data_IF_605605231843
#
_entry.id   IF_605605231843
#
_cell.length_a   1.000
_cell.length_b   1.000
_cell.length_c   1.000
_cell.angle_alpha   90.00
_cell.angle_beta   90.00
_cell.angle_gamma   90.00
#
_symmetry.space_group_name_H-M   'P 1'
#
loop_
_entity.id
_entity.type
_entity.pdbx_description
1 polymer ?
#
# COMPACT_ATOMS: atom_id res chain seq x y z
N UNK A 1 11.60 -51.24 33.63
CA UNK A 1 12.53 -50.29 33.45
C UNK A 1 13.03 -49.97 31.85
N UNK A 2 13.09 -50.98 30.81
CA UNK A 2 13.21 -50.42 29.23
C UNK A 2 12.02 -49.54 28.56
N UNK A 3 11.08 -50.22 29.10
CA UNK A 3 9.62 -49.28 28.52
C UNK A 3 9.53 -47.93 29.08
N UNK A 4 9.90 -47.05 30.16
CA UNK A 4 9.64 -46.07 30.68
C UNK A 4 11.12 -45.29 30.09
N UNK A 5 12.18 -46.19 29.87
CA UNK A 5 13.42 -45.44 29.10
C UNK A 5 12.86 -45.00 27.73
N UNK A 6 11.98 -46.39 27.25
CA UNK A 6 11.91 -46.08 25.82
C UNK A 6 10.72 -44.79 25.28
N UNK A 7 10.17 -44.41 26.22
CA UNK A 7 9.18 -43.30 26.40
C UNK A 7 9.64 -42.05 26.65
N UNK A 8 10.71 -42.24 27.66
CA UNK A 8 11.77 -40.83 27.95
C UNK A 8 12.25 -40.16 26.53
N UNK A 9 12.77 -41.17 25.88
CA UNK A 9 13.86 -40.76 24.73
C UNK A 9 12.61 -40.42 23.76
N UNK A 10 11.74 -41.06 23.06
CA UNK A 10 10.60 -41.09 22.38
C UNK A 10 9.87 -39.42 23.09
N UNK A 11 9.88 -39.06 23.88
CA UNK A 11 9.21 -38.08 24.16
C UNK A 11 9.94 -36.49 24.55
N UNK A 12 11.13 -36.83 24.46
CA UNK A 12 12.98 -35.90 24.30
C UNK A 12 13.15 -35.94 22.79
N UNK A 13 12.64 -37.15 21.63
CA UNK A 13 12.86 -36.85 20.83
C UNK A 13 12.02 -35.74 19.72
N UNK A 14 10.78 -36.29 20.25
CA UNK A 14 9.25 -35.63 19.93
C UNK A 14 9.62 -33.78 20.61
N UNK A 15 9.94 -33.19 21.46
CA UNK A 15 10.42 -31.85 21.88
C UNK A 15 11.54 -31.25 20.85
N UNK A 16 12.95 -32.00 20.87
CA UNK A 16 13.54 -31.90 19.71
C UNK A 16 12.98 -31.44 18.12
N UNK A 17 12.47 -32.40 17.83
CA UNK A 17 11.27 -32.41 16.28
C UNK A 17 10.63 -31.17 16.23
N UNK A 18 10.01 -30.83 17.67
CA UNK A 18 9.49 -29.67 17.98
C UNK A 18 10.04 -28.35 17.47
N UNK A 19 10.99 -28.45 18.17
CA UNK A 19 12.22 -27.32 17.84
C UNK A 19 12.94 -26.63 16.61
N UNK A 20 12.90 -27.38 15.85
CA UNK A 20 13.04 -27.24 14.53
C UNK A 20 12.37 -26.21 13.64
N UNK A 21 11.09 -25.95 14.19
CA UNK A 21 10.22 -25.22 13.46
C UNK A 21 10.85 -23.75 13.90
N UNK A 22 11.60 -23.70 14.58
CA UNK A 22 12.27 -22.15 14.60
C UNK A 22 13.27 -21.99 13.25
N UNK A 23 13.22 -22.26 11.88
CA UNK A 23 13.64 -21.83 10.85
C UNK A 23 12.77 -21.76 9.80
N UNK A 24 12.47 -20.25 10.06
CA UNK A 24 11.48 -19.52 9.11
C UNK A 24 11.93 -18.81 7.91
N UNK A 25 13.97 -19.07 7.51
CA UNK A 25 14.83 -17.66 7.35
C UNK A 25 14.93 -18.39 5.62
N UNK A 26 14.51 -19.58 5.10
CA UNK A 26 14.93 -19.79 3.84
C UNK A 26 13.76 -19.86 3.24
N UNK A 27 12.55 -20.15 3.11
CA UNK A 27 11.67 -20.32 2.85
C UNK A 27 10.21 -19.07 2.87
N UNK A 28 11.01 -17.93 3.26
CA UNK A 28 10.20 -16.78 2.67
C UNK A 28 10.91 -16.25 1.11
N UNK A 29 11.92 -16.35 0.82
CA UNK A 29 12.15 -16.27 -0.50
C UNK A 29 11.29 -16.08 -1.73
N UNK A 30 10.73 -17.47 -1.34
CA UNK A 30 9.30 -17.84 -2.50
C UNK A 30 8.01 -17.05 -2.20
N UNK A 31 7.86 -16.92 -1.33
CA UNK A 31 6.20 -16.23 -0.66
C UNK A 31 6.59 -14.93 -0.77
N UNK A 32 7.66 -14.63 -0.47
CA UNK A 32 8.45 -12.84 -0.58
C UNK A 32 7.91 -12.20 -1.50
N UNK A 33 8.67 -12.75 -2.58
CA UNK A 33 8.92 -12.26 -3.79
C UNK A 33 7.73 -12.93 -4.71
N UNK A 34 6.90 -13.98 -4.74
CA UNK A 34 5.07 -13.67 -5.31
C UNK A 34 4.17 -12.57 -4.47
N UNK A 35 4.17 -12.12 -3.54
CA UNK A 35 3.73 -11.35 -3.50
C UNK A 35 4.43 -9.64 -3.48
N UNK A 36 5.72 -9.61 -3.82
CA UNK A 36 6.16 -8.46 -4.93
C UNK A 36 6.04 -8.14 -6.09
N UNK A 37 5.86 -9.48 -6.85
CA UNK A 37 5.49 -9.66 -8.27
C UNK A 37 3.89 -8.86 -7.99
N UNK A 38 3.32 -9.55 -7.37
CA UNK A 38 1.61 -8.83 -7.16
C UNK A 38 1.38 -7.92 -7.02
N UNK A 39 2.42 -6.61 -6.83
CA UNK A 39 2.17 -5.36 -6.61
C UNK A 39 1.88 -4.74 -7.91
N UNK A 40 1.35 -3.77 -8.46
CA UNK A 40 1.53 -3.03 -9.20
C UNK A 40 2.83 -1.79 -9.45
N UNK A 41 3.68 -2.26 -9.12
CA UNK A 41 5.03 -1.17 -9.56
C UNK A 41 6.34 -2.38 -9.45
N UNK A 42 6.95 -1.66 -10.38
CA UNK A 42 8.34 -2.45 -11.03
C UNK A 42 9.06 -3.08 -9.39
N UNK A 43 9.89 -4.50 -9.81
CA UNK A 43 10.75 -4.66 -8.61
C UNK A 43 11.90 -4.00 -8.70
N UNK A 44 12.41 -3.07 -9.41
CA UNK A 44 13.30 -2.21 -9.68
C UNK A 44 13.17 -1.09 -8.01
N UNK A 45 11.50 -0.16 -8.46
CA UNK A 45 11.44 0.42 -7.42
C UNK A 45 11.23 -0.12 -5.68
N UNK A 46 10.80 -1.70 -5.66
CA UNK A 46 10.57 -2.30 -4.56
C UNK A 46 12.32 -2.07 -3.90
N UNK A 47 13.13 -2.64 -4.98
CA UNK A 47 14.30 -2.86 -4.45
C UNK A 47 15.51 -1.45 -4.00
N UNK A 48 15.14 -0.62 -5.02
CA UNK A 48 15.24 1.23 -4.06
C UNK A 48 14.50 1.04 -2.80
N UNK A 49 13.40 1.06 -2.52
CA UNK A 49 12.80 1.24 -1.23
C UNK A 49 13.03 0.75 -0.56
N UNK A 50 13.39 -0.38 -0.74
CA UNK A 50 14.39 -1.37 0.65
C UNK A 50 15.28 -1.08 1.20
N UNK A 51 15.99 -0.43 -0.05
CA UNK A 51 17.92 0.14 0.30
C UNK A 51 17.52 1.64 1.15
N UNK A 52 16.36 2.12 0.86
CA UNK A 52 15.96 3.26 1.32
C UNK A 52 15.72 3.23 3.04
N UNK A 53 15.05 2.49 3.12
CA UNK A 53 14.97 1.88 4.38
C UNK A 53 15.91 1.10 5.30
N UNK A 54 16.42 0.40 4.65
CA UNK A 54 17.59 -0.58 4.95
C UNK A 54 18.77 0.62 5.71
N UNK A 55 18.97 2.48 4.78
CA UNK A 55 20.18 2.84 4.78
C UNK A 55 19.33 3.98 6.41
N UNK A 56 18.00 4.04 6.39
CA UNK A 56 17.50 4.55 7.58
C UNK A 56 17.76 4.28 8.55
N UNK A 57 17.47 2.76 8.75
CA UNK A 57 17.57 1.76 10.34
C UNK A 57 18.75 2.06 10.46
N UNK A 58 20.04 1.45 9.11
CA UNK A 58 21.30 1.85 9.96
C UNK A 58 22.27 2.73 10.22
N UNK A 59 21.35 4.26 9.74
CA UNK A 59 21.78 5.70 10.26
C UNK A 59 21.81 5.47 11.83
N UNK A 60 20.25 5.49 11.84
CA UNK A 60 19.53 5.20 13.47
C UNK A 60 20.45 4.22 14.26
N UNK A 61 21.00 2.91 14.09
CA UNK A 61 22.10 2.06 14.70
C UNK A 61 23.69 3.07 15.08
N UNK A 62 23.90 3.72 13.85
CA UNK A 62 25.26 4.16 13.68
C UNK A 62 25.03 5.61 14.68
N UNK A 63 24.23 6.16 14.94
CA UNK A 63 23.87 7.76 15.63
C UNK A 63 23.42 7.33 17.25
N UNK A 64 23.53 6.03 17.33
CA UNK A 64 23.10 5.75 18.91
C UNK A 64 21.38 6.16 19.23
N UNK A 65 20.84 5.80 18.34
CA UNK A 65 19.00 5.92 18.01
C UNK A 65 18.68 4.92 18.56
N UNK A 66 19.23 3.85 19.22
CA UNK A 66 18.67 2.37 19.21
C UNK A 66 17.39 2.75 20.02
N UNK A 67 17.07 3.29 20.77
CA UNK A 67 15.71 3.83 21.52
C UNK A 67 14.82 4.21 19.76
N UNK A 68 14.87 4.95 19.19
CA UNK A 68 14.79 5.75 17.88
C UNK A 68 13.87 4.36 17.12
N UNK A 69 15.05 3.46 16.92
CA UNK A 69 15.07 1.92 16.38
C UNK A 69 13.95 1.31 16.74
N UNK A 70 13.68 0.98 17.50
CA UNK A 70 12.25 0.19 18.29
C UNK A 70 10.88 0.65 17.83
N UNK A 71 11.08 2.36 18.16
CA UNK A 71 10.21 3.25 18.55
C UNK A 71 9.54 3.74 16.92
N UNK A 72 10.26 3.94 16.32
CA UNK A 72 9.73 4.35 14.80
C UNK A 72 10.03 3.39 13.87
N UNK A 73 8.70 3.26 12.75
CA UNK A 73 8.50 2.52 12.20
C UNK A 73 8.41 3.27 10.92
N UNK A 74 9.42 2.39 9.85
CA UNK A 74 9.85 3.26 8.15
C UNK A 74 8.90 2.28 7.66
N UNK A 75 8.23 2.89 6.85
CA UNK A 75 8.13 2.49 5.35
C UNK A 75 8.09 3.34 4.50
N UNK A 76 8.40 2.68 3.23
CA UNK A 76 8.99 3.41 2.18
C UNK A 76 8.68 3.13 0.52
N UNK A 77 7.86 4.07 -0.06
CA UNK A 77 7.01 3.41 -1.35
C UNK A 77 7.39 4.73 -2.25
N UNK A 78 8.01 4.18 -3.59
CA UNK A 78 8.45 4.81 -4.42
C UNK A 78 9.58 6.32 -3.79
N UNK A 79 10.28 6.09 -2.97
CA UNK A 79 11.11 6.67 -2.54
C UNK A 79 10.13 7.92 -1.27
N UNK A 80 9.11 7.58 -1.24
CA UNK A 80 8.38 8.28 -0.42
C UNK A 80 8.49 7.56 1.46
N UNK A 81 9.10 8.29 1.98
CA UNK A 81 9.34 7.40 3.53
C UNK A 81 7.93 7.89 4.31
N UNK A 82 7.23 7.01 5.31
CA UNK A 82 6.86 7.17 5.86
C UNK A 82 7.29 6.83 7.26
N UNK A 83 7.28 7.38 8.32
CA UNK A 83 7.59 7.73 9.70
C UNK A 83 6.33 7.47 10.75
N UNK A 84 6.27 6.57 11.32
CA UNK A 84 5.14 6.25 12.19
C UNK A 84 6.09 6.14 13.47
N UNK A 85 5.19 6.13 14.57
CA UNK A 85 5.48 5.19 16.02
C UNK A 85 5.59 6.63 17.51
N UNK A 86 5.44 6.38 18.45
CA UNK A 86 5.28 7.10 19.82
C UNK A 86 6.32 7.21 20.29
N UNK A 87 7.05 8.40 20.52
CA UNK A 87 8.49 9.04 20.71
C UNK A 87 8.35 9.84 21.75
N UNK A 88 9.46 10.28 22.45
CA UNK A 88 9.32 10.82 23.88
C UNK A 88 10.33 12.29 23.66
N UNK A 89 10.50 13.09 22.69
CA UNK A 89 10.78 13.65 22.36
C UNK A 89 10.30 14.42 21.04
N UNK A 90 10.43 15.67 21.03
CA UNK A 90 10.34 16.63 19.35
C UNK A 90 11.48 16.69 18.37
N UNK A 91 12.52 16.39 19.73
CA UNK A 91 14.38 17.00 19.15
C UNK A 91 14.52 15.16 18.36
N UNK A 92 13.90 14.23 18.74
CA UNK A 92 13.95 13.08 18.01
C UNK A 92 13.66 12.60 16.74
N UNK A 93 12.19 13.26 16.68
CA UNK A 93 11.11 13.52 15.48
C UNK A 93 12.13 13.80 14.58
N UNK A 94 12.62 15.75 14.83
CA UNK A 94 13.35 16.49 14.08
C UNK A 94 14.85 15.13 13.27
N UNK A 95 15.20 14.55 14.09
CA UNK A 95 16.53 14.35 14.06
C UNK A 95 16.42 12.91 12.86
N UNK A 96 15.31 12.03 13.35
CA UNK A 96 14.54 10.94 12.67
C UNK A 96 13.98 11.30 10.70
N UNK A 97 13.53 12.90 10.63
CA UNK A 97 13.25 13.11 9.67
C UNK A 97 14.52 13.96 9.20
N UNK A 98 15.18 14.18 9.58
CA UNK A 98 16.45 15.02 9.15
C UNK A 98 17.74 13.74 8.32
N UNK A 99 17.32 12.28 8.81
CA UNK A 99 18.30 10.78 8.90
C UNK A 99 17.61 10.62 7.46
N UNK A 100 16.07 10.47 7.80
CA UNK A 100 15.95 10.23 6.22
C UNK A 100 15.53 11.20 5.15
N UNK A 101 15.79 12.28 5.33
CA UNK A 101 16.17 13.06 4.11
C UNK A 101 17.35 12.75 3.45
N UNK A 102 18.66 12.27 3.88
CA UNK A 102 19.89 12.53 3.73
C UNK A 102 20.17 11.46 2.88
N UNK A 103 18.76 10.04 3.04
CA UNK A 103 18.99 8.74 2.22
C UNK A 103 19.32 9.37 0.68
N UNK A 104 19.69 8.24 0.00
CA UNK A 104 19.48 8.55 -1.31
C UNK A 104 18.60 8.04 -2.10
N UNK A 105 17.46 8.62 -3.24
CA UNK A 105 16.44 8.33 -3.73
C UNK A 105 15.66 8.63 -2.93
N UNK A 106 15.18 9.33 -2.01
CA UNK A 106 14.14 9.67 -0.77
C UNK A 106 13.58 10.96 -1.58
N UNK A 107 12.05 10.95 -2.04
CA UNK A 107 11.68 12.30 -2.70
C UNK A 107 10.44 13.00 -1.98
N UNK A 108 9.85 12.07 -0.59
CA UNK A 108 9.49 12.44 0.58
C UNK A 108 9.38 12.12 1.66
N UNK A 109 9.33 13.36 2.76
CA UNK A 109 9.56 12.60 4.54
C UNK A 109 8.09 12.81 4.90
N UNK A 110 7.42 11.89 5.35
CA UNK A 110 6.18 12.17 5.97
C UNK A 110 5.83 12.01 7.39
N UNK A 111 5.75 12.72 7.77
CA UNK A 111 6.16 12.44 9.59
C UNK A 111 4.93 12.24 10.65
N UNK A 112 4.74 11.24 10.85
CA UNK A 112 3.46 11.16 11.93
C UNK A 112 3.80 10.84 13.06
N UNK A 113 5.14 10.83 13.42
CA UNK A 113 5.79 10.34 15.16
C UNK A 113 5.15 11.49 15.83
N UNK A 114 4.37 10.40 16.85
CA UNK A 114 3.51 11.28 17.75
C UNK A 114 4.35 10.97 19.32
N UNK A 115 4.79 12.52 19.47
CA UNK A 115 5.09 12.51 20.98
C UNK A 115 4.29 12.30 22.24
N UNK A 116 4.72 11.58 22.81
CA UNK A 116 4.16 10.82 23.95
C UNK A 116 5.06 10.79 24.98
N UNK A 117 5.46 11.86 25.97
CA UNK A 117 6.29 11.99 27.28
C UNK A 117 5.87 10.01 27.89
N UNK A 118 5.44 9.42 28.04
CA UNK A 118 4.76 8.54 28.27
C UNK A 118 5.49 6.72 27.61
N UNK A 119 5.55 7.29 26.27
CA UNK A 119 6.64 6.73 25.14
C UNK A 119 7.28 5.46 26.11
N UNK A 120 8.02 5.97 27.39
CA UNK A 120 8.87 5.33 27.49
C UNK A 120 8.69 4.00 28.08
N UNK A 121 7.01 3.69 28.74
CA UNK A 121 6.75 2.46 28.74
C UNK A 121 5.89 1.92 28.40
N UNK A 122 6.11 0.41 27.47
CA UNK A 122 5.82 -0.36 26.73
C UNK A 122 4.16 -0.29 27.63
N UNK A 123 2.91 -0.24 26.96
CA UNK A 123 1.72 -0.30 27.01
C UNK A 123 1.50 -1.56 25.97
N UNK A 124 1.45 -2.97 26.84
CA UNK A 124 1.19 -4.47 25.93
C UNK A 124 -0.21 -4.20 25.69
N UNK A 125 -1.14 -3.43 26.28
CA UNK A 125 -2.85 -3.33 26.32
C UNK A 125 -2.95 -2.66 24.39
N UNK A 126 -2.44 -1.23 24.69
CA UNK A 126 -2.31 -0.31 23.48
C UNK A 126 -1.95 -1.10 22.37
N UNK A 127 -0.52 -2.03 22.44
CA UNK A 127 -0.76 -3.02 21.76
C UNK A 127 -0.96 -3.73 20.83
N UNK A 128 -1.51 -4.32 21.33
CA UNK A 128 -2.38 -5.43 21.27
C UNK A 128 -3.43 -4.99 20.40
N UNK A 129 -4.51 -4.02 21.20
CA UNK A 129 -5.29 -3.03 20.42
C UNK A 129 -4.67 -2.54 18.74
N UNK A 130 -4.05 -2.19 19.26
CA UNK A 130 -3.41 -1.42 17.52
C UNK A 130 -3.23 -2.82 16.44
N UNK A 131 -2.65 -3.92 17.29
CA UNK A 131 -1.98 -4.96 16.42
C UNK A 131 -3.47 -5.89 15.96
N UNK A 132 -4.83 -5.96 16.92
CA UNK A 132 -5.86 -6.17 16.72
C UNK A 132 -6.80 -5.31 15.41
N UNK A 133 -6.27 -4.25 15.34
CA UNK A 133 -7.11 -3.00 14.71
C UNK A 133 -6.45 -3.68 13.20
N UNK A 134 -5.20 -3.29 13.17
CA UNK A 134 -4.22 -3.44 12.15
C UNK A 134 -4.86 -4.90 11.22
N UNK A 135 -4.87 -5.87 12.17
CA UNK A 135 -5.01 -7.23 11.62
C UNK A 135 -6.40 -7.01 11.06
N UNK A 136 -7.61 -6.72 11.44
CA UNK A 136 -9.03 -6.61 11.13
C UNK A 136 -8.98 -6.29 9.76
N UNK A 137 -8.17 -4.51 9.68
CA UNK A 137 -8.27 -3.90 8.53
C UNK A 137 -7.75 -4.83 7.41
N UNK A 138 -6.60 -5.06 7.46
CA UNK A 138 -6.01 -6.24 6.68
C UNK A 138 -6.77 -7.38 5.97
N UNK A 139 -7.44 -7.67 7.03
CA UNK A 139 -8.41 -8.94 6.53
C UNK A 139 -9.49 -8.76 5.49
N UNK A 140 -10.36 -7.70 6.43
CA UNK A 140 -11.37 -7.04 5.39
C UNK A 140 -10.89 -6.21 3.75
N UNK A 141 -10.11 -5.61 3.66
CA UNK A 141 -9.10 -5.15 2.89
C UNK A 141 -8.39 -6.25 1.57
N UNK A 142 -8.36 -7.47 2.24
CA UNK A 142 -7.85 -8.67 1.51
C UNK A 142 -9.14 -9.56 0.55
N UNK A 143 -9.88 -9.63 1.58
CA UNK A 143 -11.19 -10.21 1.03
C UNK A 143 -12.30 -9.63 0.46
N UNK A 144 -11.64 -8.30 0.22
CA UNK A 144 -12.09 -7.66 -0.67
C UNK A 144 -11.80 -7.38 -2.32
N UNK A 145 -12.60 -8.03 -3.04
CA UNK A 145 -11.73 -8.16 -4.68
C UNK A 145 -11.74 -6.74 -5.43
N UNK A 146 -11.85 -5.88 -5.06
CA UNK A 146 -12.31 -4.55 -5.73
C UNK A 146 -10.50 -3.79 -5.26
N UNK A 147 -10.15 -4.78 -4.48
CA UNK A 147 -9.07 -3.45 -3.72
C UNK A 147 -7.97 -4.66 -3.84
N UNK A 148 -6.53 -3.80 -4.15
CA UNK A 148 -5.27 -4.62 -4.71
C UNK A 148 -4.73 -4.44 -3.30
N UNK A 149 -4.62 -5.25 -2.05
CA UNK A 149 -4.66 -4.94 -0.25
C UNK A 149 -2.97 -4.89 -0.67
N UNK A 150 -2.28 -5.57 -1.68
CA UNK A 150 -0.66 -5.63 -2.18
C UNK A 150 -0.24 -4.05 -2.08
N UNK A 151 -1.06 -3.42 -2.46
CA UNK A 151 -0.48 -1.92 -2.74
C UNK A 151 -0.35 -1.05 -1.46
N UNK A 152 -0.86 -1.61 -0.32
CA UNK A 152 -1.21 -0.81 0.93
C UNK A 152 -0.57 -1.52 2.14
N UNK A 153 0.29 -0.27 3.01
CA UNK A 153 0.49 -1.07 4.37
C UNK A 153 -0.32 0.66 5.22
N UNK A 154 -0.81 -0.75 5.80
CA UNK A 154 -1.81 -0.30 7.14
C UNK A 154 -1.00 -0.05 8.36
N UNK A 155 -0.63 0.78 9.21
CA UNK A 155 -0.46 0.79 10.35
C UNK A 155 -1.44 1.10 11.68
N UNK A 156 -1.26 0.93 12.68
CA UNK A 156 -2.27 1.56 13.45
C UNK A 156 -0.99 1.87 14.75
N UNK A 157 -1.24 2.84 15.28
CA UNK A 157 -0.37 3.66 16.61
C UNK A 157 -1.30 4.53 17.68
N UNK A 158 -1.87 4.25 18.12
CA UNK A 158 -2.57 4.46 19.70
C UNK A 158 -4.16 4.56 19.30
N UNK A 159 -4.77 3.89 18.36
CA UNK A 159 -5.93 4.02 17.75
C UNK A 159 -6.16 4.66 16.42
N UNK A 160 -4.71 5.41 16.23
CA UNK A 160 -5.00 5.77 15.03
C UNK A 160 -4.44 5.04 13.79
N UNK A 161 -4.97 4.94 13.02
CA UNK A 161 -4.46 4.24 11.44
C UNK A 161 -4.08 5.23 10.15
N UNK A 162 -3.10 4.43 9.80
CA UNK A 162 -2.04 5.42 8.86
C UNK A 162 -2.38 4.27 7.55
N UNK A 163 -2.84 4.73 6.32
CA UNK A 163 -2.97 4.14 5.67
C UNK A 163 -1.83 4.65 4.27
N UNK A 164 -0.87 3.73 3.65
CA UNK A 164 0.68 4.10 3.16
C UNK A 164 0.11 3.40 1.43
N UNK A 165 0.74 3.92 0.48
CA UNK A 165 1.15 3.30 -0.69
C UNK A 165 0.07 3.43 -2.03
N UNK A 166 -0.66 2.80 -2.68
CA UNK A 166 -0.65 3.54 -3.98
C UNK A 166 -2.15 2.19 -4.36
N UNK A 167 -3.11 3.54 -4.05
CA UNK A 167 -4.94 3.01 -4.95
C UNK A 167 -4.49 3.03 -6.57
N UNK A 168 -5.21 2.03 -6.83
CA UNK A 168 -5.46 2.44 -8.77
C UNK A 168 -6.97 3.25 -9.07
N UNK A 169 -7.49 3.84 -7.99
CA UNK A 169 -8.50 5.03 -8.11
C UNK A 169 -8.83 5.54 -7.10
N UNK A 170 -9.82 6.61 -7.14
CA UNK A 170 -9.99 7.42 -6.16
C UNK A 170 -11.43 6.11 -5.05
N UNK A 171 -12.29 5.76 -6.11
CA UNK A 171 -13.36 4.40 -5.25
C UNK A 171 -12.54 3.42 -4.41
N UNK A 172 -11.54 3.30 -4.57
CA UNK A 172 -10.81 1.75 -4.31
C UNK A 172 -10.15 2.20 -3.49
N UNK A 173 -9.56 3.86 -3.10
CA UNK A 173 -9.39 4.04 -1.81
C UNK A 173 -10.48 4.60 -0.75
N UNK A 174 -11.42 5.21 -1.32
CA UNK A 174 -12.71 4.99 -0.53
C UNK A 174 -12.49 4.21 0.22
N UNK A 175 -12.67 2.90 -0.21
CA UNK A 175 -13.53 2.10 0.26
C UNK A 175 -12.32 1.44 1.30
N UNK A 176 -11.56 1.34 0.88
CA UNK A 176 -10.16 1.33 1.97
C UNK A 176 -10.18 1.92 3.51
N UNK A 177 -10.31 3.31 3.02
CA UNK A 177 -10.83 3.97 4.01
C UNK A 177 -11.60 4.09 4.78
N UNK A 178 -12.91 3.94 4.00
CA UNK A 178 -14.44 3.14 5.09
C UNK A 178 -13.97 2.27 5.78
N UNK A 179 -13.55 0.96 4.87
CA UNK A 179 -13.37 -0.48 5.82
C UNK A 179 -12.65 0.38 6.81
N UNK A 180 -11.25 0.86 7.05
CA UNK A 180 -10.39 1.22 7.99
C UNK A 180 -11.54 2.14 9.29
N UNK A 181 -12.23 3.14 8.94
CA UNK A 181 -13.08 3.79 9.95
C UNK A 181 -13.75 3.07 10.61
N UNK A 182 -14.68 2.38 9.85
CA UNK A 182 -15.44 0.76 10.32
C UNK A 182 -14.95 -0.29 11.52
N UNK A 183 -13.53 0.00 11.67
CA UNK A 183 -13.00 -1.07 12.48
C UNK A 183 -12.76 -0.46 14.12
N UNK A 184 -13.67 -1.56 15.03
CA UNK A 184 -13.86 -0.89 16.04
C UNK A 184 -13.09 -0.61 16.90
N UNK A 185 -12.67 0.00 17.64
CA UNK A 185 -11.39 0.79 17.96
C UNK A 185 -10.69 2.22 17.15
N UNK A 186 -11.07 1.98 15.82
CA UNK A 186 -10.28 3.19 15.39
C UNK A 186 -10.80 4.39 16.10
N UNK A 187 -10.06 5.23 16.00
CA UNK A 187 -10.61 6.55 16.18
C UNK A 187 -9.72 8.01 15.20
N UNK A 188 -8.76 7.58 14.40
CA UNK A 188 -8.72 8.69 13.68
C UNK A 188 -8.06 7.15 12.23
N UNK A 189 -8.29 8.22 10.98
CA UNK A 189 -7.56 6.97 9.78
C UNK A 189 -7.19 8.44 9.00
N UNK A 190 -5.73 8.05 8.62
CA UNK A 190 -5.31 9.01 7.85
C UNK A 190 -4.49 8.73 7.06
N UNK A 191 -4.81 9.07 5.70
CA UNK A 191 -4.44 8.65 4.36
C UNK A 191 -2.97 9.48 3.69
N UNK A 192 -2.09 8.51 3.55
CA UNK A 192 -0.74 9.08 2.49
C UNK A 192 -1.24 8.01 1.51
N UNK A 193 -1.80 7.73 1.26
CA UNK A 193 -2.35 7.12 -0.24
C UNK A 193 -1.96 8.05 -1.38
N UNK A 194 -1.29 7.40 -2.00
CA UNK A 194 -1.22 7.85 -4.30
C UNK A 194 -2.03 6.97 -4.89
N UNK A 195 -3.05 7.73 -5.79
CA UNK A 195 -3.71 7.51 -6.96
C UNK A 195 -2.53 7.16 -8.04
N UNK A 196 -2.54 5.98 -8.71
CA UNK A 196 -1.80 5.73 -9.63
C UNK A 196 -3.04 5.52 -10.71
N UNK A 197 -3.36 6.91 -11.74
CA UNK A 197 -4.56 6.09 -12.34
C UNK A 197 -3.87 5.70 -13.83
N UNK A 198 -2.22 5.52 -13.90
CA UNK A 198 -1.86 4.56 -15.15
C UNK A 198 -2.26 3.37 -15.06
N UNK A 199 -2.44 2.35 -14.02
CA UNK A 199 -2.31 1.37 -14.01
C UNK A 199 -4.33 0.86 -14.48
N UNK A 200 -4.72 1.65 -14.81
CA UNK A 200 -6.41 1.22 -15.69
C UNK A 200 -6.54 1.60 -17.09
N UNK A 201 -5.29 2.34 -17.47
CA UNK A 201 -5.21 2.19 -18.84
C UNK A 201 -4.84 1.24 -19.88
N UNK A 202 -3.70 0.63 -18.92
CA UNK A 202 -2.96 -0.87 -19.37
C UNK A 202 -4.47 -2.06 -18.80
N UNK A 203 -5.32 -2.06 -18.44
CA UNK A 203 -5.94 -2.63 -18.01
C UNK A 203 -7.10 -3.00 -19.46
N UNK A 204 -8.10 -1.49 -19.50
CA UNK A 204 -8.86 -1.08 -20.59
C UNK A 204 -8.10 -1.71 -21.93
N UNK A 205 -7.24 -1.65 -22.32
CA UNK A 205 -6.08 -1.59 -23.17
C UNK A 205 -6.15 -3.33 -23.72
N UNK A 206 -5.49 -3.85 -22.97
CA UNK A 206 -5.55 -5.29 -22.40
C UNK A 206 -7.06 -6.07 -22.81
N UNK A 207 -8.14 -5.78 -22.19
CA UNK A 207 -9.73 -6.20 -22.21
C UNK A 207 -10.28 -5.52 -23.44
N UNK A 208 -9.88 -4.57 -24.52
CA UNK A 208 -9.94 -4.41 -25.79
C UNK A 208 -9.39 -4.72 -26.93
N UNK A 209 -8.10 -5.30 -26.36
CA UNK A 209 -7.56 -6.87 -26.96
C UNK A 209 -7.84 -7.81 -27.04
N UNK A 210 -8.28 -8.30 -26.19
CA UNK A 210 -8.89 -9.54 -26.33
C UNK A 210 -10.59 -9.51 -26.71
N UNK A 211 -10.86 -8.52 -26.58
CA UNK A 211 -12.69 -8.55 -27.19
C UNK A 211 -12.11 -8.38 -29.11
N UNK A 212 -10.93 -7.75 -29.19
CA UNK A 212 -10.86 -7.97 -30.80
C UNK A 212 -10.13 -8.95 -31.15
N UNK A 213 -9.89 -9.89 -30.47
CA UNK A 213 -9.10 -11.14 -30.88
C UNK A 213 -10.20 -12.18 -31.29
N UNK A 214 -11.71 -12.22 -30.31
CA UNK A 214 -12.45 -13.05 -29.92
C UNK A 214 -13.47 -12.79 -31.03
N UNK A 215 -13.37 -12.01 -32.21
CA UNK A 215 -14.48 -11.74 -33.35
C UNK A 215 -13.75 -12.07 -34.78
N UNK A 216 -12.87 -12.75 -34.70
CA UNK A 216 -12.03 -13.32 -35.53
C UNK A 216 -12.48 -14.35 -36.17
N UNK A 217 -13.37 -15.06 -35.40
CA UNK A 217 -13.75 -16.63 -36.21
C UNK A 217 -15.52 -16.74 -35.99
N UNK A 218 -15.29 -15.91 -37.76
CA UNK A 218 -16.87 -16.37 -37.98
C UNK A 218 -16.52 -16.40 -39.85
N UNK A 219 -17.26 -17.95 -40.08
CA UNK A 219 -17.16 -18.22 -41.24
C UNK A 219 -17.36 -17.21 -42.57
N UNK A 220 -16.17 -17.52 -43.68
CA UNK A 220 -16.48 -17.64 -44.79
C UNK A 220 -17.42 -18.79 -45.29
N UNK A 221 -18.37 -17.70 -45.60
CA UNK A 221 -19.75 -18.14 -46.76
C UNK A 221 -20.77 -16.96 -46.28
N UNK A 222 -20.74 -15.95 -47.02
CA UNK A 222 -21.52 -14.95 -47.65
C UNK A 222 -21.30 -13.80 -47.78
N UNK A 223 -21.05 -13.67 -48.89
CA UNK A 223 -20.67 -11.78 -49.67
C UNK A 223 -22.11 -11.52 -49.94
N UNK A 224 -22.63 -10.24 -49.14
CA UNK A 224 -23.79 -9.26 -49.76
C UNK A 224 -23.22 -8.20 -49.52
N UNK A 225 -22.57 -7.47 -51.05
CA UNK A 225 -22.04 -6.51 -50.93
C UNK A 225 -23.61 -5.37 -50.58
N UNK A 226 -23.81 -4.49 -49.96
CA UNK A 226 -24.59 -3.38 -49.77
C UNK A 226 -23.98 -2.29 -49.87
N UNK A 227 -23.85 -0.97 -51.13
CA UNK A 227 -23.22 0.07 -51.59
C UNK A 227 -23.98 0.81 -50.54
N UNK A 228 -22.93 2.13 -50.10
CA UNK A 228 -23.04 2.58 -49.69
C UNK A 228 -23.73 4.24 -49.64
N UNK A 229 -25.03 4.34 -49.35
CA UNK A 229 -25.56 5.34 -49.46
C UNK A 229 -25.29 6.72 -49.25
N UNK A 230 -25.17 7.71 -50.54
CA UNK A 230 -24.46 8.66 -50.44
C UNK A 230 -25.56 9.64 -49.02
N UNK A 231 -24.91 10.07 -48.00
CA UNK A 231 -25.26 11.16 -47.35
C UNK A 231 -24.40 12.20 -47.50
N UNK A 232 -25.16 13.54 -48.49
CA UNK A 232 -24.82 14.76 -48.43
C UNK A 232 -24.76 15.79 -46.87
N UNK A 233 -23.77 16.47 -46.59
CA UNK A 233 -23.19 17.28 -45.51
C UNK A 233 -24.38 18.94 -45.78
N UNK A 234 -25.04 18.64 -44.72
CA UNK A 234 -25.78 19.85 -44.73
C UNK A 234 -24.75 20.78 -43.84
N UNK A 235 -24.91 21.91 -44.08
CA UNK A 235 -23.88 23.52 -44.31
C UNK A 235 -25.04 24.32 -43.30
N UNK A 236 -24.96 23.96 -41.94
CA UNK A 236 -26.06 24.65 -40.94
C UNK A 236 -24.82 26.04 -40.97
N UNK A 237 -25.77 27.19 -41.26
CA UNK A 237 -24.99 28.90 -41.16
C UNK A 237 -24.93 29.29 -39.91
N UNK A 238 -24.09 29.58 -39.75
CA UNK A 238 -23.37 30.74 -38.56
C UNK A 238 -24.06 32.36 -38.42
N UNK A 239 -25.38 32.34 -37.49
CA UNK A 239 -26.03 33.54 -37.28
C UNK A 239 -25.03 34.67 -36.92
N UNK A 240 -24.72 35.27 -36.98
CA UNK A 240 -23.95 36.72 -35.93
C UNK A 240 -24.90 37.42 -35.56
N UNK A 241 -25.26 37.53 -34.57
CA UNK A 241 -26.18 38.51 -33.82
C UNK A 241 -25.38 39.01 -32.96
N UNK A 242 -24.58 40.10 -33.18
CA UNK A 242 -24.00 41.41 -32.11
C UNK A 242 -25.09 41.92 -31.65
N UNK A 243 -25.41 42.70 -30.13
CA UNK A 243 -26.24 43.53 -30.07
C UNK A 243 -25.47 44.09 -28.90
N UNK A 244 -25.03 45.59 -29.39
CA UNK A 244 -24.54 46.19 -27.58
C UNK A 244 -25.76 46.75 -27.75
N UNK A 245 -25.61 47.05 -26.15
CA UNK A 245 -25.70 48.44 -25.53
C UNK A 245 -26.16 48.37 -23.85
N UNK A 246 -26.16 48.59 -23.43
CA UNK A 246 -25.28 50.22 -23.04
C UNK A 246 -24.81 50.19 -21.08
N UNK A 247 -24.57 51.05 -20.64
CA UNK A 247 -24.08 52.01 -19.99
C UNK A 247 -24.91 52.02 -18.66
N UNK A 248 -24.82 52.13 -17.88
CA UNK A 248 -24.41 53.16 -16.56
C UNK A 248 -25.57 52.60 -15.16
N UNK A 249 -24.34 52.96 -14.35
CA UNK A 249 -24.95 53.44 -13.03
C UNK A 249 -24.97 52.56 -11.68
N UNK A 250 -23.90 53.09 -10.84
CA UNK A 250 -24.04 53.28 -9.56
C UNK A 250 -23.30 51.99 -8.79
#
# INVERSE_FOLDING_TARGET
>A
MAREITVKVFCILFVLSSLTSCLPAVFTGAAGSAMEFAKDRPASETLTDTRISAGIKAEFIKKDFRDLYTKIKIEVVQGRVLLTGAIDKEEDAVKAVEIAWNQKGVTEVINELQVDKNSRHFDLLQYTRDTMITSQIKSKIFMNRDIKFVNYTVITINDAVYLFGIARSDEELEKVANIASNVYGVQKVVSHVKINYMAQTDKSKEQAKEKGNSSKFIDDDKVTIIEPDSVEPTIVEEDNNVNQSTKDDW
#
